data_IF_353953001602
#
_entry.id   IF_353953001602
#
_cell.length_a   1.000
_cell.length_b   1.000
_cell.length_c   1.000
_cell.angle_alpha   90.00
_cell.angle_beta   90.00
_cell.angle_gamma   90.00
#
_symmetry.space_group_name_H-M   'P 1'
#
loop_
_entity.id
_entity.type
_entity.pdbx_description
1 polymer ?
#
# COMPACT_ATOMS: atom_id res chain seq x y z
N UNK A 1 -2.53 -2.77 -30.27
CA UNK A 1 -1.48 -2.27 -29.09
C UNK A 1 -2.02 -1.00 -28.20
N UNK A 2 -2.20 -0.51 -27.21
CA UNK A 2 -2.28 0.37 -26.45
C UNK A 2 -0.78 0.92 -26.38
N UNK A 3 -1.07 2.36 -27.24
CA UNK A 3 0.58 2.89 -27.22
C UNK A 3 1.07 3.43 -25.81
N UNK A 4 2.86 2.99 -26.08
CA UNK A 4 3.65 3.17 -24.51
C UNK A 4 2.80 3.98 -23.50
N UNK A 5 2.50 5.40 -23.19
CA UNK A 5 2.42 6.25 -22.49
C UNK A 5 0.39 5.47 -21.73
N UNK A 6 -0.16 5.34 -22.38
CA UNK A 6 -1.27 5.07 -22.33
C UNK A 6 -1.15 3.80 -21.42
N UNK A 7 -0.17 3.33 -21.68
CA UNK A 7 0.00 1.39 -20.13
C UNK A 7 0.63 1.88 -18.94
N UNK A 8 1.35 3.22 -19.22
CA UNK A 8 2.53 3.19 -18.20
C UNK A 8 1.14 4.42 -17.14
N UNK A 9 0.32 5.32 -17.58
CA UNK A 9 -0.56 5.57 -17.09
C UNK A 9 -2.00 4.58 -15.99
N UNK A 10 -2.46 3.68 -17.01
CA UNK A 10 -2.82 3.01 -16.42
C UNK A 10 -2.75 2.04 -15.14
N UNK A 11 -1.28 1.65 -15.59
CA UNK A 11 -0.64 0.41 -14.42
C UNK A 11 -0.41 1.28 -12.92
N UNK A 12 0.26 3.09 -13.28
CA UNK A 12 -0.03 3.88 -11.84
C UNK A 12 -1.53 4.11 -11.87
N UNK A 13 -2.50 4.48 -12.40
CA UNK A 13 -3.88 4.39 -11.98
C UNK A 13 -4.35 3.31 -11.21
N UNK A 14 -4.02 1.94 -11.63
CA UNK A 14 -4.15 0.53 -11.10
C UNK A 14 -3.54 0.95 -9.30
N UNK A 15 -1.93 1.02 -9.58
CA UNK A 15 -1.35 1.06 -7.96
C UNK A 15 -1.86 2.59 -7.19
N UNK A 16 -2.51 3.12 -7.80
CA UNK A 16 -2.93 4.53 -6.77
C UNK A 16 -4.77 3.93 -6.35
N UNK A 17 -5.51 3.51 -6.84
CA UNK A 17 -6.48 2.71 -6.76
C UNK A 17 -6.44 1.81 -5.50
N UNK A 18 -5.36 0.99 -5.82
CA UNK A 18 -5.22 -0.13 -4.80
C UNK A 18 -4.17 0.38 -3.33
N UNK A 19 -3.47 1.35 -3.85
CA UNK A 19 -3.37 1.94 -1.69
C UNK A 19 -4.38 2.42 -1.49
N UNK A 20 -5.45 3.21 -2.56
CA UNK A 20 -6.07 4.01 -2.04
C UNK A 20 -7.65 2.64 -1.52
N UNK A 21 -7.93 1.65 -2.00
CA UNK A 21 -8.80 0.45 -0.93
C UNK A 21 -8.15 0.02 -0.34
N UNK A 22 -6.72 -0.37 0.11
CA UNK A 22 -6.02 -0.74 1.14
C UNK A 22 -6.10 0.00 2.62
N UNK A 23 -6.31 1.44 2.22
CA UNK A 23 -5.58 2.40 3.30
C UNK A 23 -7.37 2.48 3.86
N UNK A 24 -8.35 2.30 3.05
CA UNK A 24 -9.81 1.88 3.63
C UNK A 24 -9.85 0.83 4.22
N UNK A 25 -9.74 -0.14 3.23
CA UNK A 25 -9.95 -1.87 4.41
C UNK A 25 -9.27 -1.36 5.64
N UNK A 26 -7.92 -1.07 6.06
CA UNK A 26 -7.55 -0.85 7.48
C UNK A 26 -8.15 0.36 7.89
N UNK A 27 -8.60 1.53 7.41
CA UNK A 27 -9.66 2.08 8.38
C UNK A 27 -11.34 1.35 8.54
N UNK A 28 -11.57 0.33 7.93
CA UNK A 28 -12.60 0.32 7.59
C UNK A 28 -13.34 -1.03 8.78
N UNK A 29 -12.32 -2.26 8.68
CA UNK A 29 -11.90 -3.55 8.39
C UNK A 29 -11.23 -3.61 9.63
N UNK A 30 -9.88 -3.04 9.55
CA UNK A 30 -9.03 -3.60 11.25
C UNK A 30 -8.90 -2.47 11.73
N UNK A 31 -9.14 -1.30 11.91
CA UNK A 31 -9.21 -0.34 12.92
C UNK A 31 -10.20 -0.34 14.28
N UNK A 32 -11.67 -1.24 14.07
CA UNK A 32 -12.96 -1.03 14.58
C UNK A 32 -12.54 -2.54 15.28
N UNK A 33 -12.09 -3.48 15.01
CA UNK A 33 -12.23 -4.52 15.47
C UNK A 33 -11.23 -4.76 16.24
N UNK A 34 -9.80 -3.92 15.91
CA UNK A 34 -8.14 -3.62 16.56
C UNK A 34 -8.96 -2.94 18.31
N UNK A 35 -9.72 -2.09 17.57
CA UNK A 35 -10.15 -1.21 19.42
C UNK A 35 -11.03 -2.36 19.99
N UNK A 36 -11.65 -2.76 19.44
CA UNK A 36 -12.69 -3.75 20.52
C UNK A 36 -12.36 -4.53 20.80
N UNK A 37 -10.97 -5.52 20.26
CA UNK A 37 -11.09 -6.26 20.94
C UNK A 37 -9.41 -5.95 22.02
N UNK A 38 -10.31 -6.76 23.45
CA UNK A 38 -9.05 -6.32 24.45
C UNK A 38 -7.90 -7.77 23.84
N UNK A 39 -6.87 -7.43 23.58
CA UNK A 39 -5.64 -8.48 23.44
C UNK A 39 -4.78 -8.39 24.28
N UNK A 40 -4.72 -9.47 24.65
CA UNK A 40 -3.39 -9.73 25.87
C UNK A 40 -2.17 -9.30 24.96
N UNK A 41 -1.09 -8.35 25.50
CA UNK A 41 -0.23 -7.78 25.07
C UNK A 41 0.00 -6.75 23.84
N UNK A 42 -1.54 -7.03 22.86
CA UNK A 42 -1.26 -5.82 22.24
C UNK A 42 -2.80 -4.31 22.62
N UNK A 43 -2.26 -3.66 23.68
CA UNK A 43 -2.91 -2.44 24.08
C UNK A 43 -3.43 -1.86 22.73
N UNK A 44 -4.70 -1.30 23.02
CA UNK A 44 -5.33 -0.80 21.61
C UNK A 44 -4.68 0.68 21.71
N UNK A 45 -4.11 1.26 22.83
CA UNK A 45 -3.20 2.57 22.91
C UNK A 45 -1.84 2.58 21.89
N UNK A 46 -1.32 0.98 21.54
CA UNK A 46 0.17 1.59 20.90
C UNK A 46 -0.79 0.90 19.05
N UNK A 47 -1.48 -0.35 19.01
CA UNK A 47 -1.81 -0.43 17.97
C UNK A 47 -2.61 0.19 17.18
N UNK A 48 -3.62 1.23 17.48
CA UNK A 48 -4.62 2.29 16.96
C UNK A 48 -3.56 3.23 16.28
N UNK A 49 -2.79 3.42 16.70
CA UNK A 49 -1.83 4.64 16.46
C UNK A 49 -0.85 4.34 15.31
N UNK A 50 -0.65 3.25 15.16
CA UNK A 50 0.48 2.26 14.13
C UNK A 50 -0.47 1.85 13.29
N UNK A 51 -1.64 1.61 12.72
CA UNK A 51 -2.79 1.51 12.13
C UNK A 51 -3.20 3.04 11.38
N UNK A 52 -3.34 3.88 11.90
CA UNK A 52 -3.37 5.24 11.71
C UNK A 52 -2.25 5.72 10.92
N UNK A 53 -0.94 5.85 11.48
CA UNK A 53 -0.32 6.11 10.94
C UNK A 53 0.34 5.50 9.18
N UNK A 54 0.31 4.09 9.35
CA UNK A 54 -0.12 3.18 8.04
C UNK A 54 -1.12 4.26 6.90
N UNK A 55 -2.04 4.59 7.08
CA UNK A 55 -2.89 4.64 6.86
C UNK A 55 -2.72 6.04 6.00
N UNK A 56 -1.91 6.99 6.93
CA UNK A 56 -1.48 8.38 6.39
C UNK A 56 -0.52 7.96 5.89
N UNK A 57 0.43 7.02 5.02
CA UNK A 57 1.40 6.54 5.12
C UNK A 57 1.10 6.12 3.19
N UNK A 58 0.06 5.05 3.10
CA UNK A 58 -0.93 5.01 1.97
C UNK A 58 -1.23 5.93 1.49
N UNK A 59 -1.99 6.72 1.99
CA UNK A 59 -2.78 8.30 1.63
C UNK A 59 -1.67 9.23 0.80
N UNK A 60 -0.37 9.25 1.65
CA UNK A 60 0.80 10.00 1.31
C UNK A 60 1.25 9.74 -0.27
N UNK A 61 1.66 7.84 -0.34
CA UNK A 61 1.91 7.34 -1.70
C UNK A 61 0.91 7.84 -2.62
N UNK A 62 0.02 7.52 -2.42
CA UNK A 62 -1.27 7.77 -3.58
C UNK A 62 -1.60 9.02 -4.07
N UNK A 63 -1.39 10.00 -3.16
CA UNK A 63 -1.53 11.85 -3.65
C UNK A 63 -0.04 11.94 -4.22
N UNK A 64 0.99 10.91 -4.05
CA UNK A 64 2.64 11.29 -4.64
C UNK A 64 2.43 10.70 -6.08
N UNK A 65 2.00 9.23 -6.07
CA UNK A 65 1.98 9.05 -7.41
C UNK A 65 0.52 9.49 -8.09
N UNK A 66 -0.35 10.17 -7.48
CA UNK A 66 -1.42 10.93 -8.25
C UNK A 66 -0.59 12.17 -9.08
N UNK A 67 0.29 13.02 -8.30
CA UNK A 67 0.84 14.07 -8.24
C UNK A 67 1.52 13.66 -9.67
N UNK A 68 2.36 12.68 -9.69
CA UNK A 68 3.27 11.98 -10.81
C UNK A 68 2.80 11.60 -11.84
N UNK A 69 1.24 10.88 -11.90
CA UNK A 69 0.45 10.88 -13.12
C UNK A 69 -0.17 12.28 -14.01
N UNK A 70 -0.16 13.10 -12.99
CA UNK A 70 -0.90 14.15 -13.76
C UNK A 70 0.53 15.33 -14.34
N UNK A 71 1.24 15.51 -12.98
CA UNK A 71 2.45 15.47 -13.88
C UNK A 71 3.18 15.63 -14.72
N UNK A 72 2.83 14.22 -15.06
CA UNK A 72 4.04 13.50 -16.14
C UNK A 72 3.97 13.97 -17.32
N UNK A 73 3.43 15.34 -17.87
CA UNK A 73 3.72 16.23 -19.33
C UNK A 73 5.58 15.68 -19.41
N UNK A 74 6.01 15.98 -18.68
CA UNK A 74 7.38 15.87 -19.15
C UNK A 74 8.82 14.85 -18.28
N UNK A 75 9.75 13.98 -18.70
CA UNK A 75 10.90 13.31 -18.74
C UNK A 75 11.28 14.14 -17.77
N UNK A 76 11.94 13.49 -16.68
CA UNK A 76 12.77 14.11 -15.51
C UNK A 76 13.23 12.67 -14.96
N UNK A 77 14.68 12.12 -14.62
CA UNK A 77 15.21 11.16 -14.00
C UNK A 77 14.41 11.32 -12.31
N UNK A 78 13.69 12.19 -11.77
CA UNK A 78 13.49 12.72 -10.80
C UNK A 78 12.16 12.52 -10.36
N UNK A 79 11.46 11.74 -11.39
CA UNK A 79 9.55 11.09 -11.34
C UNK A 79 10.57 9.63 -11.35
N UNK A 80 11.47 8.89 -11.57
CA UNK A 80 12.03 7.37 -11.49
C UNK A 80 12.65 6.93 -9.99
N UNK A 81 13.11 8.25 -9.74
CA UNK A 81 13.65 8.29 -7.66
C UNK A 81 12.25 8.06 -6.93
N UNK A 82 11.85 9.04 -7.26
CA UNK A 82 10.53 9.20 -6.45
C UNK A 82 9.47 7.75 -6.76
N UNK A 83 9.31 7.16 -7.95
CA UNK A 83 8.55 6.04 -7.88
C UNK A 83 9.56 4.38 -7.25
N UNK A 84 10.48 4.61 -7.15
CA UNK A 84 11.28 3.48 -6.60
C UNK A 84 11.41 4.23 -4.90
N UNK A 85 11.50 5.26 -4.33
CA UNK A 85 10.70 5.57 -2.64
C UNK A 85 10.08 5.13 -2.62
N UNK A 86 8.82 5.42 -3.52
CA UNK A 86 7.16 5.17 -3.43
C UNK A 86 7.33 3.84 -3.09
N UNK A 87 7.66 2.91 -3.98
CA UNK A 87 7.59 1.21 -4.00
C UNK A 87 8.13 0.79 -2.43
N UNK A 88 9.36 1.85 -2.11
CA UNK A 88 10.17 1.04 -1.11
C UNK A 88 8.92 1.48 0.21
N UNK A 89 8.73 2.70 0.51
CA UNK A 89 7.51 2.79 1.46
C UNK A 89 6.33 2.20 1.60
N UNK A 90 5.74 1.41 0.58
CA UNK A 90 4.57 0.92 0.24
C UNK A 90 5.22 -0.76 0.47
N UNK A 91 6.62 -1.30 0.19
CA UNK A 91 6.84 -2.53 0.91
C UNK A 91 7.55 -2.79 2.24
N UNK A 92 7.61 -1.56 2.91
CA UNK A 92 7.55 -1.63 4.32
C UNK A 92 6.47 -0.97 4.94
N UNK A 93 5.23 -0.97 4.87
CA UNK A 93 4.12 -0.66 5.18
C UNK A 93 3.36 -2.67 5.14
N UNK A 94 3.59 -3.08 3.87
CA UNK A 94 3.28 -4.54 3.56
C UNK A 94 3.74 -5.23 4.34
N UNK A 95 5.36 -4.94 4.54
CA UNK A 95 6.22 -5.91 5.72
C UNK A 95 5.73 -5.36 7.36
N UNK A 96 5.28 -4.13 7.84
CA UNK A 96 4.64 -3.63 8.79
C UNK A 96 2.84 -4.45 8.93
N UNK A 97 2.66 -4.39 7.89
CA UNK A 97 0.95 -5.23 8.34
C UNK A 97 1.10 -6.38 7.86
N UNK A 98 2.11 -7.40 7.63
CA UNK A 98 2.14 -8.49 7.57
C UNK A 98 2.66 -9.09 9.26
N UNK A 99 3.59 -8.65 9.47
CA UNK A 99 3.69 -8.10 11.37
C UNK A 99 2.39 -8.56 12.08
N UNK A 100 1.83 -7.42 11.95
CA UNK A 100 0.36 -7.68 12.35
C UNK A 100 -0.70 -8.19 12.43
N UNK A 101 -0.84 -9.42 10.72
CA UNK A 101 -1.33 -9.78 10.78
C UNK A 101 -1.33 -11.28 11.36
N UNK A 102 0.80 -11.55 11.67
CA UNK A 102 0.83 -12.44 12.43
C UNK A 102 0.64 -12.72 13.62
N UNK A 103 0.94 -11.40 14.42
CA UNK A 103 0.26 -11.60 16.11
C UNK A 103 -1.17 -11.30 16.07
N UNK A 104 -1.73 -11.49 15.24
CA UNK A 104 -3.39 -11.64 14.86
C UNK A 104 -3.62 -13.15 14.82
N UNK A 105 -2.68 -14.21 14.38
CA UNK A 105 -2.48 -15.49 14.10
C UNK A 105 -2.50 -15.94 15.74
N UNK A 106 -1.67 -15.42 16.40
CA UNK A 106 -1.34 -15.96 17.79
C UNK A 106 -2.81 -15.98 18.66
N UNK A 107 -3.66 -14.88 18.53
CA UNK A 107 -4.60 -14.64 18.98
C UNK A 107 -5.64 -16.05 19.29
N UNK A 108 -6.00 -16.94 17.86
CA UNK A 108 -6.74 -17.43 17.37
C UNK A 108 -7.88 -17.04 16.81
N UNK A 109 -9.19 -18.06 16.50
CA UNK A 109 -10.32 -17.98 16.23
C UNK A 109 -10.75 -16.20 15.86
N UNK A 110 -11.10 -15.14 17.23
CA UNK A 110 -11.78 -14.10 17.00
C UNK A 110 -11.32 -12.91 16.43
N UNK A 111 -9.77 -13.30 15.96
CA UNK A 111 -9.09 -12.26 14.73
C UNK A 111 -8.86 -13.01 13.36
N UNK A 112 -9.52 -13.61 13.04
CA UNK A 112 -9.25 -14.44 11.56
C UNK A 112 -9.59 -13.51 10.52
N UNK A 113 -10.43 -12.95 11.09
CA UNK A 113 -11.07 -11.56 9.86
C UNK A 113 -10.16 -10.73 9.52
N UNK A 114 -9.94 -10.37 10.44
CA UNK A 114 -8.43 -9.19 10.79
C UNK A 114 -7.20 -10.10 10.04
N UNK A 115 -6.42 -10.61 10.00
CA UNK A 115 -5.77 -11.22 9.56
C UNK A 115 -5.62 -11.74 8.05
N UNK A 116 -7.17 -12.21 7.59
CA UNK A 116 -7.31 -12.22 6.31
C UNK A 116 -7.63 -10.56 5.38
N UNK A 117 -7.88 -10.17 5.92
CA UNK A 117 -7.70 -8.67 5.60
C UNK A 117 -6.38 -7.87 5.84
N UNK A 118 -5.95 -8.10 6.92
CA UNK A 118 -3.85 -7.68 6.55
C UNK A 118 -3.33 -8.53 5.60
N UNK A 119 -3.44 -9.42 5.34
CA UNK A 119 -2.80 -10.68 4.57
C UNK A 119 -3.28 -10.04 3.06
N UNK A 120 -4.42 -9.66 2.47
CA UNK A 120 -5.12 -9.11 1.93
C UNK A 120 -4.68 -7.84 1.30
N UNK A 121 -4.33 -6.75 1.90
CA UNK A 121 -3.49 -5.87 2.10
C UNK A 121 -2.06 -6.04 1.84
N UNK A 122 -1.72 -6.43 2.57
CA UNK A 122 0.06 -7.45 2.51
C UNK A 122 0.43 -7.41 0.65
N UNK A 123 -0.99 -8.39 0.28
CA UNK A 123 -0.77 -9.21 -1.18
C UNK A 123 -1.36 -7.66 -2.54
N UNK A 124 -2.16 -6.89 -1.95
CA UNK A 124 -2.72 -5.63 -2.83
C UNK A 124 -1.57 -4.73 -2.80
N UNK A 125 -0.71 -4.50 -1.58
CA UNK A 125 0.73 -3.83 -1.91
C UNK A 125 1.66 -4.21 -2.34
N UNK A 126 2.01 -5.25 -2.25
CA UNK A 126 2.99 -6.02 -3.42
C UNK A 126 2.94 -6.01 -4.35
N UNK A 127 1.95 -6.35 -4.71
CA UNK A 127 1.44 -6.16 -6.07
C UNK A 127 0.99 -4.47 -6.77
N UNK A 128 0.73 -3.31 -5.75
CA UNK A 128 1.09 -2.23 -5.86
C UNK A 128 2.35 -1.77 -6.54
N UNK A 129 2.99 -2.14 -5.66
CA UNK A 129 4.34 -2.08 -5.69
C UNK A 129 5.27 -2.61 -7.29
N UNK A 130 4.79 -3.84 -7.14
CA UNK A 130 5.65 -4.45 -8.60
C UNK A 130 4.89 -3.44 -9.84
N UNK A 131 3.47 -3.15 -9.77
CA UNK A 131 2.82 -2.16 -10.68
C UNK A 131 3.64 -0.77 -11.05
N UNK A 132 4.21 -0.16 -9.84
CA UNK A 132 5.02 0.93 -9.77
C UNK A 132 6.54 0.51 -10.58
N UNK A 133 7.35 -0.30 -10.21
CA UNK A 133 8.40 -0.72 -10.52
C UNK A 133 8.21 -1.14 -11.73
N UNK A 134 7.15 -2.34 -12.24
CA UNK A 134 7.39 -2.16 -14.03
C UNK A 134 6.81 -1.07 -14.64
N UNK A 135 6.00 -0.09 -13.81
CA UNK A 135 5.91 0.85 -14.98
C UNK A 135 7.19 2.30 -15.21
N UNK A 136 8.08 1.57 -13.90
CA UNK A 136 9.32 2.52 -14.06
C UNK A 136 10.46 1.60 -14.97
N UNK A 137 10.20 0.56 -15.10
CA UNK A 137 11.25 -0.60 -15.80
C UNK A 137 10.92 -0.45 -17.56
N UNK A 138 9.28 -0.39 -17.55
CA UNK A 138 8.85 -0.60 -19.26
C UNK A 138 9.93 1.10 -19.94
N UNK A 139 10.24 1.47 -19.12
CA UNK A 139 11.14 2.95 -19.87
C UNK A 139 12.36 2.77 -19.64
N UNK A 140 12.86 1.86 -19.39
CA UNK A 140 14.62 1.77 -19.39
C UNK A 140 14.60 0.57 -20.64
N UNK A 141 14.02 -0.28 -21.17
CA UNK A 141 14.28 -0.86 -22.21
C UNK A 141 13.96 -0.21 -23.74
N UNK A 142 13.32 0.98 -23.64
CA UNK A 142 12.97 1.41 -25.22
C UNK A 142 14.14 3.06 -24.77
N UNK A 143 15.31 3.18 -24.18
CA UNK A 143 16.29 3.99 -24.30
C UNK A 143 17.39 3.46 -24.93
#
# INVERSE_FOLDING_TARGET
>A
MPDGPSRRRLLLGISVVLVVVVALVVTIGVVPPVRAGDVPNMTPERAVPAFWVAVGLHLLVALVLTLVLALSRRRSAVSTSVLVINTVVILLVAFALGDAAKASLEIGAPMQVVTALLLGCVAADAFAGALVVTSALTRSVRA
#
